data_IF_465271357161
#
_entry.id   IF_465271357161
#
_cell.length_a   1.000
_cell.length_b   1.000
_cell.length_c   1.000
_cell.angle_alpha   90.00
_cell.angle_beta   90.00
_cell.angle_gamma   90.00
#
_symmetry.space_group_name_H-M   'P 1'
#
loop_
_entity.id
_entity.type
_entity.pdbx_description
1 polymer ?
#
# COMPACT_ATOMS: atom_id res chain seq x y z
N UNK A 1 -11.48 -8.11 20.54
CA UNK A 1 -10.95 -7.02 21.55
C UNK A 1 -9.43 -7.46 22.07
N UNK A 2 -7.99 -6.78 22.21
CA UNK A 2 -6.64 -7.08 23.32
C UNK A 2 -7.16 -8.37 23.88
N UNK A 3 -6.15 -9.72 24.43
CA UNK A 3 -6.03 -10.58 25.04
C UNK A 3 -7.26 -11.70 24.91
N UNK A 4 -8.60 -11.57 24.14
CA UNK A 4 -9.31 -12.34 23.81
C UNK A 4 -8.32 -13.33 23.01
N UNK A 5 -9.42 -14.55 23.10
CA UNK A 5 -8.94 -16.19 22.69
C UNK A 5 -9.34 -16.13 20.95
N UNK A 6 -8.69 -17.23 20.27
CA UNK A 6 -8.48 -17.17 19.00
C UNK A 6 -7.79 -18.19 18.64
N UNK A 7 -8.28 -18.83 17.29
CA UNK A 7 -7.98 -20.23 16.30
C UNK A 7 -7.40 -19.64 15.26
N UNK A 8 -6.42 -20.21 14.99
CA UNK A 8 -5.82 -19.85 13.83
C UNK A 8 -6.13 -21.36 13.41
N UNK A 9 -6.31 -22.18 11.92
CA UNK A 9 -6.10 -23.25 11.31
C UNK A 9 -5.23 -23.12 9.96
N UNK A 10 -4.56 -23.98 9.23
CA UNK A 10 -3.81 -23.84 8.57
C UNK A 10 -2.75 -25.04 7.81
N UNK A 11 -2.46 -25.01 7.06
CA UNK A 11 -1.57 -26.56 6.31
C UNK A 11 0.19 -25.97 6.22
N UNK A 12 0.66 -26.18 7.76
CA UNK A 12 2.04 -25.91 7.75
C UNK A 12 2.66 -27.29 6.44
N UNK A 13 3.98 -25.89 5.89
CA UNK A 13 4.53 -26.70 5.19
C UNK A 13 3.45 -26.84 3.73
N UNK A 14 2.47 -26.74 3.34
CA UNK A 14 1.33 -26.64 2.32
C UNK A 14 0.31 -27.67 2.52
N UNK A 15 -0.45 -27.49 1.49
CA UNK A 15 -1.81 -28.10 1.64
C UNK A 15 -0.93 -29.80 1.49
N UNK A 16 -1.68 -30.86 1.57
CA UNK A 16 -1.60 -31.97 0.79
C UNK A 16 -2.71 -33.16 1.45
N UNK A 17 -2.99 -34.04 0.43
CA UNK A 17 -4.58 -34.78 0.19
C UNK A 17 -4.95 -35.56 1.58
N UNK A 18 -3.73 -36.54 2.09
CA UNK A 18 -3.74 -37.14 3.72
C UNK A 18 -3.33 -36.28 5.03
N UNK A 19 -3.10 -34.98 4.67
CA UNK A 19 -2.64 -33.87 6.02
C UNK A 19 -4.34 -33.24 6.54
N UNK A 20 -5.08 -33.58 7.75
CA UNK A 20 -5.99 -32.39 7.69
C UNK A 20 -5.37 -31.04 8.41
N UNK A 21 -6.13 -30.22 8.19
CA UNK A 21 -5.48 -28.47 8.67
C UNK A 21 -5.23 -28.60 10.26
N UNK A 22 -4.05 -28.08 10.73
CA UNK A 22 -3.77 -28.04 12.05
C UNK A 22 -4.44 -26.73 12.59
N UNK A 23 -4.79 -27.01 13.78
CA UNK A 23 -5.75 -25.94 14.61
C UNK A 23 -4.59 -25.56 15.89
N UNK A 24 -4.18 -24.37 15.90
CA UNK A 24 -3.76 -23.51 17.30
C UNK A 24 -4.72 -22.75 17.81
N UNK A 25 -4.34 -22.43 19.65
CA UNK A 25 -5.25 -21.73 20.10
C UNK A 25 -4.32 -20.47 20.61
N UNK A 26 -4.29 -19.55 20.76
CA UNK A 26 -3.83 -17.92 20.93
C UNK A 26 -4.16 -17.48 21.35
N UNK A 27 -3.57 -16.12 21.68
CA UNK A 27 -4.35 -15.21 21.94
C UNK A 27 -4.05 -13.90 20.90
N UNK A 28 -4.90 -13.06 20.75
CA UNK A 28 -4.49 -11.69 20.17
C UNK A 28 -4.17 -10.68 21.07
N UNK A 29 -2.74 -10.19 20.53
CA UNK A 29 -1.57 -9.56 21.69
C UNK A 29 -2.03 -8.17 20.98
N UNK A 30 -2.18 -7.71 19.57
CA UNK A 30 -2.17 -6.54 19.34
C UNK A 30 -3.35 -6.16 18.30
N UNK A 31 -4.26 -5.43 18.21
CA UNK A 31 -4.87 -4.49 17.41
C UNK A 31 -4.03 -2.93 16.86
N UNK A 32 -3.72 -3.28 15.41
CA UNK A 32 -3.42 -2.30 14.19
C UNK A 32 -4.83 -2.01 13.45
N UNK A 33 -4.31 -0.98 12.74
CA UNK A 33 -5.54 -0.18 12.16
C UNK A 33 -5.68 -1.40 10.50
N UNK A 34 -4.63 -2.14 10.66
CA UNK A 34 -4.54 -3.15 9.03
C UNK A 34 -3.90 -4.49 9.79
N UNK A 35 -3.56 -4.85 10.29
CA UNK A 35 -2.83 -5.96 11.31
C UNK A 35 -3.10 -6.42 12.80
N UNK A 36 -4.02 -7.86 12.58
CA UNK A 36 -3.91 -8.18 13.93
C UNK A 36 -2.34 -9.18 14.16
N UNK A 37 -2.40 -9.20 15.85
CA UNK A 37 -0.78 -9.98 16.26
C UNK A 37 -1.27 -10.77 16.93
N UNK A 38 -0.69 -11.91 16.86
CA UNK A 38 -1.54 -13.33 18.32
C UNK A 38 -0.34 -13.79 18.38
N UNK A 39 -0.22 -14.79 19.73
CA UNK A 39 0.96 -16.12 20.10
C UNK A 39 0.14 -17.24 18.95
N UNK A 40 -0.57 -17.63 18.36
CA UNK A 40 -0.72 -18.60 16.98
C UNK A 40 0.44 -18.93 16.70
N UNK A 41 1.13 -19.45 16.76
CA UNK A 41 2.31 -19.53 16.53
C UNK A 41 2.03 -20.02 14.76
N UNK A 42 2.14 -19.61 13.25
CA UNK A 42 2.44 -19.97 12.02
C UNK A 42 3.53 -19.97 11.54
N UNK A 43 3.35 -20.91 10.71
CA UNK A 43 4.65 -21.06 9.58
C UNK A 43 4.36 -21.48 8.40
N UNK A 44 5.50 -21.50 7.81
CA UNK A 44 5.18 -21.30 6.09
C UNK A 44 4.42 -22.09 5.29
N UNK A 45 3.40 -21.69 4.16
CA UNK A 45 2.15 -22.71 4.07
C UNK A 45 0.95 -22.23 5.22
N UNK A 46 0.89 -21.53 5.87
CA UNK A 46 -0.36 -21.24 6.75
C UNK A 46 -0.69 -20.12 6.39
N UNK A 47 -0.06 -19.47 5.09
CA UNK A 47 -0.92 -18.17 4.74
C UNK A 47 -1.73 -17.93 3.73
N UNK A 48 -3.08 -17.30 3.89
CA UNK A 48 -4.47 -17.27 3.02
C UNK A 48 -5.17 -18.49 4.54
N UNK A 49 -4.12 -18.81 5.59
CA UNK A 49 -5.63 -19.58 6.16
C UNK A 49 -6.32 -18.59 7.32
N UNK A 50 -7.36 -18.71 7.90
CA UNK A 50 -8.67 -18.55 8.30
C UNK A 50 -8.04 -18.15 10.48
N UNK A 51 -8.23 -17.27 10.46
CA UNK A 51 -8.06 -17.01 11.85
C UNK A 51 -9.58 -16.74 12.38
N UNK A 52 -10.00 -17.38 13.42
CA UNK A 52 -11.18 -17.35 14.47
C UNK A 52 -11.13 -16.65 15.50
N UNK A 53 -12.42 -16.22 16.22
CA UNK A 53 -12.68 -15.88 17.53
C UNK A 53 -13.70 -17.47 18.21
N UNK A 54 -13.64 -17.30 19.56
CA UNK A 54 -14.02 -18.18 20.38
C UNK A 54 -15.55 -18.33 19.76
N UNK A 55 -16.26 -17.42 19.06
CA UNK A 55 -17.77 -17.81 18.44
C UNK A 55 -17.75 -18.59 17.22
N UNK A 56 -16.75 -18.95 16.50
CA UNK A 56 -15.94 -19.33 15.47
C UNK A 56 -16.17 -18.13 14.37
N UNK A 57 -16.41 -17.40 14.07
CA UNK A 57 -16.69 -16.13 13.82
C UNK A 57 -15.31 -15.88 13.52
N UNK A 58 -15.21 -15.19 12.01
CA UNK A 58 -14.05 -15.32 11.47
C UNK A 58 -13.56 -13.90 11.38
N UNK A 59 -12.19 -13.29 11.90
CA UNK A 59 -11.56 -12.43 12.45
C UNK A 59 -10.67 -11.90 11.68
N UNK A 60 -9.93 -12.63 11.00
CA UNK A 60 -8.84 -12.23 9.71
C UNK A 60 -7.94 -13.31 8.96
N UNK A 61 -7.22 -12.75 8.20
CA UNK A 61 -6.26 -14.22 7.52
C UNK A 61 -4.95 -14.35 7.66
N UNK A 62 -4.33 -15.41 7.53
CA UNK A 62 -3.16 -15.14 8.34
C UNK A 62 -1.88 -14.49 6.71
N UNK A 63 -0.88 -13.72 7.20
CA UNK A 63 -0.70 -12.82 5.88
C UNK A 63 0.92 -13.39 6.12
N UNK A 64 1.49 -13.20 7.73
CA UNK A 64 3.25 -13.10 7.62
C UNK A 64 3.41 -13.67 8.81
N UNK A 65 4.36 -13.93 9.23
CA UNK A 65 5.33 -13.94 10.60
C UNK A 65 6.17 -13.10 10.87
N UNK A 66 7.02 -12.27 12.10
CA UNK A 66 7.76 -11.55 12.48
C UNK A 66 9.17 -12.45 12.81
N UNK A 67 10.08 -12.12 13.48
CA UNK A 67 11.30 -13.09 14.04
C UNK A 67 11.04 -13.78 15.60
N UNK A 68 10.12 -12.68 16.42
CA UNK A 68 9.77 -13.63 17.18
C UNK A 68 8.73 -14.26 17.26
N UNK A 69 8.42 -15.82 18.36
CA UNK A 69 7.29 -16.54 18.17
C UNK A 69 5.83 -16.09 18.69
N UNK A 70 5.99 -15.10 19.02
CA UNK A 70 4.75 -14.34 19.15
C UNK A 70 4.13 -13.19 18.50
N UNK A 71 4.65 -13.01 17.22
CA UNK A 71 5.02 -12.03 16.14
C UNK A 71 4.18 -12.86 15.19
N UNK A 72 3.32 -13.06 15.29
CA UNK A 72 2.59 -13.64 13.84
C UNK A 72 0.98 -12.72 13.56
N UNK A 73 1.01 -12.50 12.25
CA UNK A 73 0.57 -11.29 11.65
C UNK A 73 -0.84 -11.96 10.55
N UNK A 74 -2.16 -11.05 10.62
CA UNK A 74 -3.44 -11.30 10.23
C UNK A 74 -3.81 -9.92 9.67
N UNK A 75 -4.30 -9.96 8.08
CA UNK A 75 -5.14 -9.10 8.14
C UNK A 75 -6.55 -9.45 8.49
N UNK A 76 -6.66 -8.04 9.30
CA UNK A 76 -8.09 -7.94 9.94
C UNK A 76 -8.96 -8.13 8.63
N UNK A 77 -10.50 -9.04 9.00
CA UNK A 77 -11.45 -9.29 7.88
C UNK A 77 -12.16 -7.94 7.67
N UNK A 78 -12.43 -6.78 8.64
CA UNK A 78 -12.79 -5.60 7.98
C UNK A 78 -12.26 -4.82 7.09
N UNK A 79 -10.92 -5.10 7.03
CA UNK A 79 -10.00 -4.43 6.03
C UNK A 79 -10.95 -5.17 4.48
N UNK A 80 -11.16 -6.04 4.60
CA UNK A 80 -11.68 -6.64 3.04
C UNK A 80 -13.22 -6.25 2.85
N UNK A 81 -13.79 -6.06 4.10
CA UNK A 81 -15.05 -5.40 4.05
C UNK A 81 -15.06 -4.17 3.44
N UNK A 82 -13.99 -3.38 3.95
CA UNK A 82 -13.92 -1.73 3.69
C UNK A 82 -13.52 -1.63 1.87
N UNK A 83 -12.78 -2.62 1.79
CA UNK A 83 -11.80 -2.98 -0.02
C UNK A 83 -12.49 -3.74 -1.11
N UNK A 84 -14.06 -4.29 -0.65
CA UNK A 84 -14.62 -5.28 -1.37
C UNK A 84 -14.82 -4.57 -2.79
N UNK A 85 -15.77 -3.58 -2.79
CA UNK A 85 -15.99 -2.95 -4.00
C UNK A 85 -14.60 -2.90 -5.21
N UNK A 86 -13.59 -2.29 -4.56
CA UNK A 86 -12.17 -2.50 -5.36
C UNK A 86 -11.67 -3.38 -5.67
N UNK A 87 -11.67 -4.79 -4.62
CA UNK A 87 -11.23 -6.34 -4.40
C UNK A 87 -11.59 -6.62 -5.74
N UNK A 88 -13.26 -6.71 -6.19
CA UNK A 88 -14.46 -6.76 -6.91
C UNK A 88 -14.23 -6.78 -8.21
N UNK A 89 -13.31 -5.45 -8.41
CA UNK A 89 -12.69 -4.62 -10.01
C UNK A 89 -11.59 -4.86 -10.45
N UNK A 90 -10.74 -5.88 -9.19
CA UNK A 90 -9.47 -5.99 -9.65
C UNK A 90 -8.24 -4.94 -9.26
N UNK A 91 -8.88 -4.33 -8.61
CA UNK A 91 -8.05 -2.82 -8.63
C UNK A 91 -6.69 -3.05 -7.19
N UNK A 92 -5.62 -2.22 -8.03
CA UNK A 92 -4.65 -2.90 -7.16
C UNK A 92 -4.40 -1.51 -6.54
N UNK A 93 -3.83 -1.70 -5.06
CA UNK A 93 -3.74 -0.49 -4.52
C UNK A 93 -3.07 -0.99 -3.35
N UNK A 94 -2.48 0.15 -2.36
CA UNK A 94 -1.32 0.09 -1.47
C UNK A 94 0.36 -0.44 -1.70
N UNK A 95 1.21 -0.17 -0.48
CA UNK A 95 2.40 -0.45 -0.77
C UNK A 95 3.01 -1.65 -0.70
N UNK A 96 3.40 -2.37 -1.73
CA UNK A 96 4.38 -3.20 -0.56
C UNK A 96 5.58 -3.27 0.01
N UNK A 97 6.31 -3.91 1.01
CA UNK A 97 7.84 -3.83 1.57
C UNK A 97 8.99 -3.54 0.70
N UNK A 98 9.23 -2.87 0.60
CA UNK A 98 10.60 -2.60 -0.66
C UNK A 98 10.26 -1.80 -2.16
N UNK A 99 8.71 -1.38 -1.97
CA UNK A 99 8.13 -0.62 -2.87
C UNK A 99 7.82 0.63 -2.67
N UNK A 100 8.50 1.54 -3.18
CA UNK A 100 7.97 3.34 -2.56
C UNK A 100 6.88 3.77 -3.62
N UNK A 101 5.84 4.56 -3.43
CA UNK A 101 5.26 5.37 -4.26
C UNK A 101 6.21 6.48 -5.21
N UNK A 102 5.65 6.05 -6.69
CA UNK A 102 6.41 7.40 -7.67
C UNK A 102 5.65 7.76 -8.57
N UNK A 103 5.69 8.87 -9.19
CA UNK A 103 5.27 9.19 -10.31
C UNK A 103 6.07 8.98 -11.72
N UNK A 104 7.18 8.60 -11.79
CA UNK A 104 7.90 8.57 -12.79
C UNK A 104 8.62 9.99 -13.48
N UNK A 105 9.06 10.83 -12.84
CA UNK A 105 9.54 12.15 -13.25
C UNK A 105 10.51 12.31 -12.44
N UNK A 106 11.59 13.37 -13.06
CA UNK A 106 13.11 14.06 -12.53
C UNK A 106 12.81 15.05 -12.44
N UNK A 107 13.03 16.43 -11.42
CA UNK A 107 13.45 17.54 -11.56
C UNK A 107 13.82 17.99 -11.68
N UNK A 108 14.20 19.61 -12.56
CA UNK A 108 15.09 20.30 -13.29
C UNK A 108 16.60 20.57 -12.03
N UNK A 109 17.51 20.73 -12.23
CA UNK A 109 18.46 21.26 -11.50
C UNK A 109 17.76 22.65 -10.86
N UNK A 110 18.76 23.17 -9.61
CA UNK A 110 18.50 24.63 -8.99
C UNK A 110 19.07 25.72 -10.19
N UNK A 111 19.60 25.45 -11.22
CA UNK A 111 20.12 26.83 -11.96
C UNK A 111 18.71 26.37 -12.93
N UNK A 112 18.47 25.39 -13.10
CA UNK A 112 17.15 25.56 -14.16
C UNK A 112 15.61 25.50 -14.11
N UNK A 113 15.68 25.59 -12.85
CA UNK A 113 14.19 25.60 -12.20
C UNK A 113 13.50 26.36 -11.41
N UNK A 114 14.79 27.96 -11.00
CA UNK A 114 14.18 28.91 -11.08
C UNK A 114 13.37 29.12 -9.73
N UNK A 115 13.91 28.30 -8.61
CA UNK A 115 13.29 28.24 -7.11
C UNK A 115 12.04 27.29 -7.52
N UNK A 116 11.31 26.61 -8.81
CA UNK A 116 10.14 26.18 -8.79
C UNK A 116 10.40 24.61 -9.11
N UNK A 117 9.19 23.55 -8.94
CA UNK A 117 9.20 22.50 -9.31
C UNK A 117 8.86 22.44 -10.96
N UNK A 118 9.97 22.36 -11.43
CA UNK A 118 9.86 22.51 -12.76
C UNK A 118 10.14 20.46 -13.11
N UNK A 119 9.72 20.16 -14.15
CA UNK A 119 9.90 18.27 -14.41
C UNK A 119 10.95 18.86 -15.86
N UNK A 120 12.49 17.80 -15.37
CA UNK A 120 12.68 17.86 -16.73
C UNK A 120 12.45 16.83 -17.49
N UNK A 121 12.66 15.74 -16.80
CA UNK A 121 11.97 14.16 -17.36
C UNK A 121 11.27 13.78 -17.03
N UNK A 122 10.19 12.78 -18.07
CA UNK A 122 9.06 11.91 -17.86
C UNK A 122 9.24 10.31 -17.95
N UNK A 123 9.37 9.60 -17.29
CA UNK A 123 9.25 8.56 -17.70
C UNK A 123 8.20 7.94 -18.47
N UNK A 124 8.78 7.46 -19.81
CA UNK A 124 7.46 7.26 -20.85
C UNK A 124 6.53 6.42 -20.79
N UNK A 125 6.84 5.42 -19.67
CA UNK A 125 5.79 4.12 -19.56
C UNK A 125 5.31 4.50 -17.86
N UNK A 126 5.20 5.71 -17.44
CA UNK A 126 5.57 6.31 -16.12
C UNK A 126 3.91 7.02 -15.49
N UNK A 127 3.61 7.02 -14.16
CA UNK A 127 2.04 7.52 -14.00
C UNK A 127 2.06 8.69 -14.86
N UNK A 128 3.22 9.93 -14.38
CA UNK A 128 3.46 11.30 -15.25
C UNK A 128 2.83 11.21 -16.84
N UNK A 129 3.56 10.33 -17.67
CA UNK A 129 3.37 10.59 -18.54
C UNK A 129 1.91 10.09 -19.11
N UNK A 130 1.33 8.89 -18.40
CA UNK A 130 0.02 8.62 -18.90
C UNK A 130 -1.07 9.00 -18.32
N UNK A 131 -0.74 9.97 -17.71
CA UNK A 131 -1.61 11.60 -17.14
C UNK A 131 -1.45 12.51 -18.17
N UNK A 132 -0.73 12.84 -18.86
CA UNK A 132 -0.29 13.90 -19.83
C UNK A 132 0.98 15.18 -19.39
N UNK A 133 1.72 14.58 -17.99
CA UNK A 133 2.73 15.24 -17.69
C UNK A 133 3.42 15.10 -18.81
N UNK A 134 4.84 16.36 -18.97
CA UNK A 134 5.88 16.21 -20.22
C UNK A 134 6.77 17.22 -19.37
N UNK A 135 7.94 17.00 -20.08
CA UNK A 135 9.25 17.83 -19.65
C UNK A 135 9.22 19.38 -20.22
N UNK A 136 9.68 20.12 -19.37
CA UNK A 136 9.18 21.19 -18.83
C UNK A 136 8.16 21.87 -18.37
N UNK A 137 7.02 21.08 -17.88
CA UNK A 137 5.94 21.38 -17.14
C UNK A 137 6.15 22.09 -15.52
N UNK A 138 5.85 22.60 -14.88
CA UNK A 138 5.97 23.08 -13.65
C UNK A 138 4.95 22.63 -12.65
N UNK A 139 5.06 21.50 -11.72
CA UNK A 139 3.53 21.52 -10.70
C UNK A 139 3.75 22.61 -9.85
N UNK A 140 2.62 22.96 -9.31
CA UNK A 140 2.22 23.85 -8.87
C UNK A 140 1.66 23.47 -7.13
N UNK A 141 0.60 22.05 -7.66
CA UNK A 141 -0.08 21.71 -6.76
C UNK A 141 0.12 20.33 -7.10
N UNK A 142 0.22 19.45 -5.87
CA UNK A 142 -0.47 17.75 -5.57
C UNK A 142 -1.23 17.51 -4.68
N UNK A 143 -2.06 16.58 -5.24
CA UNK A 143 -3.42 16.38 -4.16
C UNK A 143 -3.67 17.29 -3.30
N UNK A 144 -3.83 18.82 -3.74
CA UNK A 144 -4.32 19.84 -3.16
C UNK A 144 -3.70 20.86 -2.14
N UNK A 145 -2.25 20.17 -2.07
CA UNK A 145 -0.80 20.56 -1.28
C UNK A 145 -0.04 21.13 -2.31
N UNK A 146 0.31 22.64 -1.99
CA UNK A 146 1.15 23.52 -2.83
C UNK A 146 2.31 23.24 -2.95
N UNK A 147 3.25 23.33 -3.97
CA UNK A 147 3.92 22.70 -4.47
C UNK A 147 5.39 23.81 -5.01
N UNK A 148 6.45 24.03 -3.92
CA UNK A 148 7.23 25.15 -4.11
C UNK A 148 8.40 24.60 -5.54
N UNK A 149 8.86 23.21 -4.96
CA UNK A 149 10.23 22.59 -5.00
C UNK A 149 10.32 21.14 -5.44
N UNK A 150 11.26 20.75 -6.47
CA UNK A 150 11.21 18.87 -6.01
C UNK A 150 10.98 18.36 -4.82
N UNK A 151 12.15 18.99 -3.79
CA UNK A 151 11.66 17.60 -2.74
C UNK A 151 10.14 17.94 -2.11
N UNK A 152 9.86 19.09 -2.03
CA UNK A 152 8.26 19.37 -1.43
C UNK A 152 7.45 18.11 -2.47
N UNK A 153 7.66 17.66 -3.80
CA UNK A 153 7.08 17.05 -4.41
C UNK A 153 7.30 15.37 -4.23
N UNK A 154 8.47 15.32 -3.70
CA UNK A 154 8.82 13.51 -3.20
C UNK A 154 8.45 13.37 -1.90
N UNK A 155 7.92 14.53 -1.10
CA UNK A 155 7.32 14.56 0.18
C UNK A 155 5.77 13.94 -0.27
N UNK A 156 5.45 14.76 -1.04
CA UNK A 156 4.19 14.51 -0.99
C UNK A 156 3.70 12.98 -1.56
N UNK A 157 4.66 12.29 -2.75
CA UNK A 157 4.45 11.60 -3.48
C UNK A 157 4.59 10.74 -2.00
N UNK A 158 5.55 10.68 -1.30
CA UNK A 158 5.93 9.24 -0.57
C UNK A 158 5.05 9.61 0.14
N UNK A 159 4.08 10.31 0.76
CA UNK A 159 2.75 10.00 1.89
C UNK A 159 1.68 9.59 1.04
N UNK A 160 1.16 9.59 -0.11
CA UNK A 160 0.27 8.99 -0.75
C UNK A 160 0.72 7.58 -1.34
N UNK A 161 -0.75 6.65 -1.03
CA UNK A 161 -0.53 5.20 -1.40
C UNK A 161 -0.25 4.87 -2.69
N UNK A 162 0.65 3.96 -3.31
CA UNK A 162 0.40 3.27 -4.82
C UNK A 162 -0.80 2.88 -5.49
N UNK A 163 -1.96 3.50 -5.95
CA UNK A 163 -2.88 3.09 -7.10
C UNK A 163 -4.33 3.95 -6.20
N UNK A 164 -3.84 5.08 -5.43
CA UNK A 164 -4.51 5.79 -5.13
C UNK A 164 -4.38 6.95 -6.41
N UNK A 165 -5.19 7.80 -6.61
CA UNK A 165 -5.73 8.86 -7.52
C UNK A 165 -5.40 10.00 -6.95
N UNK A 166 -5.18 10.88 -7.38
CA UNK A 166 -4.32 12.05 -7.27
C UNK A 166 -4.92 12.83 -8.51
N UNK A 167 -4.90 14.32 -7.79
CA UNK A 167 -5.06 15.71 -8.25
C UNK A 167 -3.48 16.56 -8.82
N UNK A 168 -3.27 16.76 -9.74
CA UNK A 168 -1.86 17.18 -10.37
C UNK A 168 -2.48 18.93 -11.05
N UNK A 169 -2.08 19.81 -10.36
CA UNK A 169 -1.98 21.07 -10.97
C UNK A 169 -1.21 21.35 -11.46
N UNK A 170 -0.58 21.93 -13.16
CA UNK A 170 0.62 21.97 -13.72
C UNK A 170 0.38 23.30 -14.58
N UNK A 171 1.51 24.00 -14.57
CA UNK A 171 2.00 24.98 -15.84
C UNK A 171 2.42 24.56 -16.71
N UNK A 172 2.42 24.56 -18.11
CA UNK A 172 2.65 24.57 -19.18
C UNK A 172 2.58 25.67 -20.22
N UNK A 173 4.04 26.29 -19.95
CA UNK A 173 4.12 27.65 -20.49
C UNK A 173 3.18 28.69 -19.73
N UNK A 174 2.37 29.48 -20.51
CA UNK A 174 1.44 30.60 -19.57
C UNK A 174 0.13 29.65 -19.45
N UNK A 175 -0.02 28.13 -19.75
CA UNK A 175 -1.51 27.72 -19.00
C UNK A 175 -1.22 27.33 -18.26
N UNK A 176 -2.59 26.91 -17.13
CA UNK A 176 -2.31 25.82 -16.19
C UNK A 176 -3.25 24.79 -16.31
N UNK A 177 -3.36 23.60 -15.56
CA UNK A 177 -3.90 22.24 -16.03
C UNK A 177 -3.92 21.68 -15.03
N UNK A 178 -5.35 20.89 -15.20
CA UNK A 178 -5.45 20.08 -13.94
C UNK A 178 -5.36 18.20 -14.49
N UNK A 179 -4.76 17.73 -13.90
CA UNK A 179 -4.25 16.22 -14.29
C UNK A 179 -4.95 15.47 -13.63
N UNK A 180 -5.57 14.12 -13.81
CA UNK A 180 -5.64 13.08 -12.50
C UNK A 180 -4.98 11.96 -12.96
N UNK A 181 -3.74 11.98 -12.10
CA UNK A 181 -2.69 10.58 -11.69
C UNK A 181 -2.85 9.80 -11.28
N UNK A 182 -2.61 8.59 -11.30
CA UNK A 182 -2.71 7.11 -10.83
C UNK A 182 -1.49 7.02 -10.34
N UNK A 183 -0.71 6.92 -8.72
CA UNK A 183 0.53 7.09 -7.98
C UNK A 183 0.99 5.00 -8.58
N UNK A 184 1.97 5.27 -9.39
CA UNK A 184 2.64 3.79 -9.17
C UNK A 184 3.44 3.63 -7.80
N UNK A 185 4.44 2.75 -8.32
CA UNK A 185 5.83 1.92 -7.36
C UNK A 185 6.89 2.26 -8.35
N UNK A 186 7.87 2.49 -7.33
CA UNK A 186 9.42 2.27 -7.47
C UNK A 186 9.62 0.98 -6.96
N UNK A 187 10.33 0.55 -7.79
CA UNK A 187 11.44 -0.70 -7.20
C UNK A 187 12.38 0.20 -5.97
#
# INVERSE_FOLDING_TARGET
MQGQWCLATGHPGGWTPDRPAVLRVGRLLRLLPSTLITDCALIGGDSGGPLFNLNGELIGIHSRIGVDVDDNMHVPIDVFAKSWSRLVKMEAWGSLPGFKPAIGVRGATDEESNNQCKIARVDENGPAAKAGIRSGDVILKFDGLLIQNFDQLKEAVDSVTPGEQVSVEIQRGTNNFSVRLIVGVRD
#
